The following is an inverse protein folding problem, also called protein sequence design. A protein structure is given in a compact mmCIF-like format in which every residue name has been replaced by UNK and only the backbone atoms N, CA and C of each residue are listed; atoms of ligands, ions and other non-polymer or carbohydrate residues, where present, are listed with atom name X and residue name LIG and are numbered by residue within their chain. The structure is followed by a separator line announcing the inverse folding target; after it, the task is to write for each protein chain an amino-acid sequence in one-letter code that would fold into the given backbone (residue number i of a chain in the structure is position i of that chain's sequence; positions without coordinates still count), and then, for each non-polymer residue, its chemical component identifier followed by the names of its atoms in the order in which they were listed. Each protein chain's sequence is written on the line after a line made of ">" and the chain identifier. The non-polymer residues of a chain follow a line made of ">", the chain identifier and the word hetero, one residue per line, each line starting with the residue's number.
data_IF_336774523160
#
_entry.id   IF_336774523160
#
_cell.length_a   1.000
_cell.length_b   1.000
_cell.length_c   1.000
_cell.angle_alpha   90.00
_cell.angle_beta   90.00
_cell.angle_gamma   90.00
#
_symmetry.space_group_name_H-M   'P 1'
#
loop_
_entity.id
_entity.type
_entity.pdbx_description
1 polymer ?
#
# COMPACT_ATOMS: atom_id res chain seq x y z
N UNK A 1 -7.54 25.99 -1.94
CA UNK A 1 -8.44 24.72 -2.86
C UNK A 1 -8.48 23.54 -2.20
N UNK A 2 -9.28 23.00 -1.76
CA UNK A 2 -9.02 21.61 -1.10
C UNK A 2 -9.78 20.72 -1.31
N UNK A 3 -10.28 20.17 -2.34
CA UNK A 3 -10.46 19.22 -3.14
C UNK A 3 -10.38 18.14 -2.88
N UNK A 4 -11.00 17.42 -2.36
CA UNK A 4 -10.64 15.77 -2.03
C UNK A 4 -9.50 15.55 -1.29
N UNK A 5 -9.93 15.24 0.07
CA UNK A 5 -8.58 14.22 1.03
C UNK A 5 -8.51 12.61 0.24
N UNK A 6 -7.18 12.63 -0.27
CA UNK A 6 -6.47 11.50 -0.93
C UNK A 6 -5.51 10.81 0.43
N UNK A 7 -5.40 9.71 0.05
CA UNK A 7 -4.65 8.87 1.05
C UNK A 7 -3.88 8.53 0.51
N UNK A 8 -2.36 8.57 0.77
CA UNK A 8 -1.07 8.07 0.65
C UNK A 8 -0.21 7.13 2.18
N UNK A 9 0.49 6.11 1.49
CA UNK A 9 1.31 5.09 2.53
C UNK A 9 2.33 5.00 1.94
N UNK A 10 3.94 4.87 2.34
CA UNK A 10 4.82 4.20 1.69
C UNK A 10 4.06 2.29 2.10
N UNK A 11 4.46 1.54 1.09
CA UNK A 11 3.62 0.00 1.59
C UNK A 11 4.71 -0.73 0.34
N UNK A 12 5.28 -1.84 0.77
CA UNK A 12 6.10 -2.54 -0.02
C UNK A 12 5.21 -3.67 -1.18
N UNK A 13 5.59 -3.48 -2.47
CA UNK A 13 5.49 -4.53 -3.56
C UNK A 13 6.24 -5.50 -3.35
N UNK A 14 5.77 -6.43 -3.04
CA UNK A 14 6.67 -8.20 -3.44
C UNK A 14 6.54 -8.81 -4.77
N UNK A 15 7.59 -8.51 -5.50
CA UNK A 15 7.70 -9.09 -6.77
C UNK A 15 8.19 -10.51 -6.86
N UNK A 16 8.91 -10.58 -5.21
CA UNK A 16 9.41 -12.28 -5.13
C UNK A 16 9.09 -12.64 -3.92
N UNK A 17 8.60 -13.72 -3.90
CA UNK A 17 9.00 -14.47 -2.33
C UNK A 17 10.10 -14.90 -1.84
N UNK A 18 10.73 -15.38 -3.11
CA UNK A 18 11.97 -15.68 -2.40
C UNK A 18 13.49 -15.06 -2.31
N UNK A 19 13.68 -13.89 -3.25
CA UNK A 19 14.37 -12.61 -3.35
C UNK A 19 13.87 -11.23 -2.41
N UNK A 20 14.24 -11.31 -1.30
CA UNK A 20 13.61 -10.32 -0.57
C UNK A 20 14.21 -8.66 -1.30
N UNK A 21 15.59 -8.56 -1.90
CA UNK A 21 15.54 -7.21 -2.71
C UNK A 21 14.74 -6.52 -3.36
N UNK A 22 13.69 -7.88 -3.47
CA UNK A 22 12.38 -7.93 -4.94
C UNK A 22 11.09 -7.74 -3.84
N UNK A 23 11.32 -6.95 -2.89
CA UNK A 23 9.91 -6.52 -2.06
C UNK A 23 10.40 -4.98 -1.96
N UNK A 24 9.86 -3.78 -2.74
CA UNK A 24 10.61 -2.80 -3.08
C UNK A 24 9.62 -1.57 -2.54
N UNK A 25 9.62 -0.54 -1.55
CA UNK A 25 8.62 0.18 -1.08
C UNK A 25 8.40 1.02 -2.60
N UNK A 26 6.56 0.93 -2.45
CA UNK A 26 6.19 2.12 -3.60
C UNK A 26 5.18 3.08 -2.41
N UNK A 27 5.17 4.40 -2.91
CA UNK A 27 4.05 4.78 -2.42
C UNK A 27 2.62 4.68 -2.93
N UNK A 28 1.28 4.21 -2.36
CA UNK A 28 0.74 3.96 -2.49
C UNK A 28 -0.34 4.82 -2.52
N UNK A 29 -1.23 5.26 -3.24
CA UNK A 29 -1.98 6.68 -3.31
C UNK A 29 -3.00 6.65 -3.58
N UNK A 30 -4.25 6.71 -2.81
CA UNK A 30 -5.80 6.15 -3.42
C UNK A 30 -6.43 7.87 -3.38
N UNK A 31 -6.90 8.57 -4.59
CA UNK A 31 -7.60 9.29 -4.76
C UNK A 31 -9.25 9.15 -4.85
N UNK A 32 -9.76 9.96 -5.24
CA UNK A 32 -10.92 9.94 -5.79
C UNK A 32 -11.36 9.60 -7.45
N UNK A 33 -11.77 7.98 -8.01
CA UNK A 33 -11.19 7.66 -8.95
C UNK A 33 -10.08 7.10 -9.40
N UNK A 34 -9.15 7.46 -8.62
CA UNK A 34 -7.82 6.76 -9.04
C UNK A 34 -7.08 6.24 -7.97
N UNK A 35 -6.39 4.72 -7.85
CA UNK A 35 -5.14 4.18 -7.37
C UNK A 35 -4.17 4.51 -8.21
N UNK A 36 -2.84 4.44 -7.21
CA UNK A 36 -1.79 4.92 -8.30
C UNK A 36 -0.61 4.50 -7.07
N UNK A 37 0.13 3.73 -7.59
CA UNK A 37 1.41 3.31 -6.93
C UNK A 37 2.70 3.64 -7.54
N UNK A 38 3.65 4.30 -6.87
CA UNK A 38 5.15 4.90 -7.79
C UNK A 38 5.88 3.98 -6.81
N UNK A 39 6.43 3.97 -7.81
CA UNK A 39 8.03 2.97 -7.20
C UNK A 39 9.42 4.20 -6.53
N UNK A 40 10.34 3.92 -6.10
CA UNK A 40 11.29 4.73 -5.73
C UNK A 40 12.04 5.70 -6.41
N UNK A 41 11.71 5.22 -8.20
CA UNK A 41 11.84 6.21 -9.10
C UNK A 41 11.40 7.12 -9.25
N UNK A 42 10.17 7.12 -8.86
CA UNK A 42 8.82 8.11 -9.43
C UNK A 42 8.46 6.96 -10.63
N UNK A 43 8.39 5.78 -10.85
CA UNK A 43 7.78 5.37 -11.83
C UNK A 43 6.67 4.77 -11.14
N UNK A 44 5.39 4.82 -11.85
CA UNK A 44 3.87 4.89 -12.35
C UNK A 44 4.02 2.64 -12.27
N UNK A 45 4.01 2.36 -11.28
CA UNK A 45 3.97 0.51 -11.45
C UNK A 45 2.20 0.12 -11.13
N UNK A 46 1.26 1.01 -10.86
CA UNK A 46 0.06 0.62 -10.96
C UNK A 46 -0.65 2.01 -10.96
N UNK A 47 -1.40 1.93 -11.79
CA UNK A 47 -3.01 3.49 -12.00
C UNK A 47 -3.65 2.49 -12.53
N UNK A 48 -4.67 3.30 -11.95
CA UNK A 48 -6.29 2.35 -12.49
C UNK A 48 -7.34 3.28 -11.50
N UNK A 49 -8.47 3.30 -11.88
CA UNK A 49 -9.96 3.37 -11.05
C UNK A 49 -10.22 2.18 -10.00
N UNK A 50 -10.33 2.45 -8.81
CA UNK A 50 -10.48 2.05 -7.50
C UNK A 50 -11.59 0.81 -7.23
N UNK A 51 -12.64 1.16 -8.63
CA UNK A 51 -13.69 0.27 -8.52
C UNK A 51 -12.86 -0.73 -10.06
N UNK A 52 -11.92 -0.67 -10.62
CA UNK A 52 -11.46 -2.13 -11.53
C UNK A 52 -10.93 -3.12 -11.02
N UNK A 53 -10.32 -2.38 -9.34
CA UNK A 53 -9.82 -3.27 -8.19
C UNK A 53 -10.21 -4.42 -7.51
N UNK A 54 -10.02 -5.24 -8.00
CA UNK A 54 -10.28 -7.14 -7.38
C UNK A 54 -9.04 -7.13 -6.14
N UNK A 55 -9.28 -7.84 -5.26
CA UNK A 55 -8.20 -8.05 -3.80
C UNK A 55 -8.97 -8.93 -2.87
N UNK A 56 -7.70 -9.24 -2.39
CA UNK A 56 -8.04 -10.26 -0.83
C UNK A 56 -6.77 -9.96 0.23
N UNK A 57 -7.35 -9.82 1.51
CA UNK A 57 -6.58 -9.98 2.49
C UNK A 57 -6.21 -11.48 2.93
N UNK A 58 -4.50 -11.18 2.88
CA UNK A 58 -4.51 -12.85 3.26
C UNK A 58 -4.10 -12.75 4.55
N UNK A 59 -4.27 -13.91 5.38
CA UNK A 59 -4.18 -14.15 6.85
C UNK A 59 -2.93 -13.82 7.21
N UNK A 60 -2.14 -13.72 6.39
CA UNK A 60 -0.34 -13.61 6.90
C UNK A 60 -0.73 -11.68 6.10
N UNK A 61 -1.53 -11.16 6.25
CA UNK A 61 -1.36 -9.53 6.21
C UNK A 61 -0.39 -9.04 4.84
N UNK A 62 -0.82 -9.92 3.60
CA UNK A 62 -0.19 -8.93 2.42
C UNK A 62 -1.52 -8.81 1.88
N UNK A 63 -1.99 -7.86 1.21
CA UNK A 63 -2.80 -7.41 0.04
C UNK A 63 -2.88 -8.10 -1.10
N UNK A 64 -3.58 -8.57 -1.85
CA UNK A 64 -2.80 -9.15 -2.88
C UNK A 64 -4.25 -8.20 -3.82
N UNK A 65 -4.24 -7.48 -4.74
CA UNK A 65 -5.02 -6.82 -5.68
C UNK A 65 -4.29 -7.03 -6.98
N UNK A 66 -5.66 -6.78 -7.85
CA UNK A 66 -5.50 -7.18 -9.34
C UNK A 66 -6.22 -5.82 -9.88
N UNK A 67 -5.23 -5.40 -10.68
CA UNK A 67 -5.93 -4.46 -11.48
C UNK A 67 -5.53 -4.15 -12.54
N UNK A 68 -6.35 -4.10 -13.66
CA UNK A 68 -6.58 -4.57 -15.23
C UNK A 68 -5.43 -5.46 -15.39
N UNK A 69 -6.27 -6.99 -15.01
CA UNK A 69 -5.84 -7.68 -15.12
C UNK A 69 -4.04 -8.75 -14.71
N UNK A 70 -3.59 -7.55 -14.23
CA UNK A 70 -2.45 -7.71 -13.30
C UNK A 70 -2.09 -7.67 -11.79
N UNK A 71 -1.71 -8.52 -11.14
CA UNK A 71 -1.94 -9.16 -9.99
C UNK A 71 -0.39 -8.73 -9.25
N UNK A 72 -0.39 -7.72 -8.03
CA UNK A 72 0.30 -7.07 -6.94
C UNK A 72 0.22 -7.58 -5.79
N UNK A 73 1.31 -8.44 -4.94
CA UNK A 73 0.76 -8.01 -4.01
C UNK A 73 2.26 -7.33 -2.91
N UNK A 74 1.24 -6.66 -2.04
CA UNK A 74 1.49 -5.40 -1.01
C UNK A 74 1.54 -5.85 0.33
N UNK A 75 2.78 -5.33 1.21
CA UNK A 75 2.84 -5.56 2.53
C UNK A 75 3.17 -4.29 3.20
N UNK A 76 2.56 -4.27 4.47
CA UNK A 76 2.59 -2.96 5.16
C UNK A 76 4.29 -2.59 5.40
N UNK A 77 5.23 -3.52 5.38
CA UNK A 77 6.51 -3.73 5.58
C UNK A 77 7.61 -4.69 5.05
N UNK A 78 8.28 -4.18 4.53
CA UNK A 78 9.83 -4.37 3.66
C UNK A 78 10.61 -5.72 5.05
N UNK A 79 11.30 -6.54 4.02
CA UNK A 79 12.10 -7.59 5.01
C UNK A 79 13.27 -7.15 5.16
N UNK A 80 14.25 -7.75 6.29
CA UNK A 80 15.58 -6.76 6.29
C UNK A 80 16.78 -6.62 5.21
N UNK A 81 16.37 -7.69 4.11
CA UNK A 81 16.81 -7.44 2.59
C UNK A 81 15.65 -6.06 1.74
N UNK A 82 14.40 -5.71 2.36
CA UNK A 82 13.90 -4.85 1.07
C UNK A 82 15.01 -3.43 1.51
N UNK A 83 14.86 -2.47 0.23
CA UNK A 83 15.51 -1.41 -0.21
C UNK A 83 14.40 -0.26 0.94
N UNK A 84 15.06 0.74 1.75
CA UNK A 84 14.82 1.50 2.75
C UNK A 84 13.61 2.61 1.61
N UNK A 85 12.59 2.98 2.18
CA UNK A 85 11.94 3.86 1.45
C UNK A 85 13.25 5.55 1.34
N UNK A 86 12.97 6.01 -0.16
CA UNK A 86 13.77 6.87 -0.25
C UNK A 86 12.75 8.38 0.54
N UNK A 87 13.65 9.38 0.66
CA UNK A 87 13.59 10.64 1.13
C UNK A 87 12.61 11.25 0.74
N UNK A 88 12.26 11.05 -1.06
CA UNK A 88 11.25 11.52 -1.87
C UNK A 88 9.92 11.01 -1.66
N UNK A 89 10.34 9.84 -1.37
CA UNK A 89 9.05 8.70 -1.14
C UNK A 89 7.96 9.10 0.14
N UNK A 90 9.22 9.65 1.33
CA UNK A 90 8.31 10.12 2.48
C UNK A 90 8.14 11.34 2.03
N UNK A 91 8.95 12.22 1.79
CA UNK A 91 7.94 13.83 1.28
C UNK A 91 7.27 13.53 0.68
N UNK A 92 6.36 12.84 -0.08
CA UNK A 92 5.56 12.36 -0.86
C UNK A 92 4.35 12.60 -0.26
N UNK A 93 4.49 11.66 0.72
CA UNK A 93 3.83 10.75 1.68
C UNK A 93 3.19 11.67 2.72
N UNK A 94 4.41 12.48 2.86
CA UNK A 94 3.97 13.67 4.05
C UNK A 94 3.65 14.87 3.24
N UNK A 95 3.33 15.09 2.44
CA UNK A 95 2.23 16.37 1.69
C UNK A 95 1.08 15.65 1.31
N UNK A 96 0.61 14.41 1.50
CA UNK A 96 -0.82 13.80 1.83
C UNK A 96 -1.32 14.37 3.19
N UNK A 97 -0.76 14.70 4.40
CA UNK A 97 -0.86 14.76 5.68
C UNK A 97 -0.35 13.90 6.50
N UNK A 98 -0.81 13.58 7.73
CA UNK A 98 -0.31 12.77 8.73
C UNK A 98 -1.37 11.34 8.57
N UNK A 99 -0.68 10.37 8.00
CA UNK A 99 -2.09 9.29 7.91
C UNK A 99 -1.90 8.67 9.41
N UNK A 100 -3.26 8.76 10.26
CA UNK A 100 -3.74 8.22 11.27
C UNK A 100 -2.61 7.07 11.34
N UNK A 101 -2.14 6.72 12.24
CA UNK A 101 -1.49 5.38 12.85
C UNK A 101 -2.77 4.19 12.58
N UNK A 102 -2.87 3.25 11.73
CA UNK A 102 -3.67 2.39 11.79
C UNK A 102 -3.76 1.14 13.40
N UNK A 103 -4.74 1.69 14.01
CA UNK A 103 -4.93 0.92 14.96
C UNK A 103 -4.19 -0.79 15.32
N UNK A 104 -3.21 -0.81 15.14
CA UNK A 104 -2.96 -2.73 15.05
C UNK A 104 -3.13 -2.85 16.99
N UNK A 105 -3.96 -3.82 16.77
CA UNK A 105 -3.37 -4.28 18.06
C UNK A 105 -1.78 -4.29 18.84
N UNK A 106 -1.95 -4.46 19.86
CA UNK A 106 -0.44 -4.06 20.34
C UNK A 106 0.41 -5.17 19.88
N UNK A 107 0.26 -6.45 19.76
CA UNK A 107 1.05 -7.60 19.23
C UNK A 107 1.60 -7.10 18.20
N UNK A 108 0.72 -6.22 16.75
CA UNK A 108 1.26 -6.62 15.45
C UNK A 108 2.30 -5.36 15.67
N UNK A 109 2.20 -4.83 16.32
CA UNK A 109 3.13 -3.17 16.52
C UNK A 109 4.16 -3.82 17.21
N UNK A 110 4.16 -4.67 18.07
CA UNK A 110 5.13 -5.00 18.72
C UNK A 110 6.24 -5.62 17.43
N UNK A 111 5.19 -6.96 17.01
CA UNK A 111 6.37 -7.91 16.07
C UNK A 111 6.51 -7.27 15.05
N UNK A 112 5.53 -6.63 14.18
CA UNK A 112 5.02 -6.33 13.01
C UNK A 112 5.23 -5.00 12.55
N UNK A 113 5.19 -4.28 13.57
CA UNK A 113 5.17 -2.36 13.11
C UNK A 113 4.17 -2.16 12.40
N UNK A 114 3.05 -3.05 13.13
CA UNK A 114 1.74 -2.40 12.07
C UNK A 114 1.82 -2.65 11.06
N UNK A 115 1.97 -3.76 10.35
CA UNK A 115 2.35 -4.04 9.23
C UNK A 115 0.65 -4.76 8.94
N UNK A 116 -0.14 -5.61 9.51
CA UNK A 116 -1.53 -6.05 9.55
C UNK A 116 -2.34 -4.97 9.32
N UNK A 117 -2.19 -3.98 10.54
CA UNK A 117 -3.19 -3.62 10.53
C UNK A 117 -3.14 -2.22 9.55
N UNK A 118 -2.05 -1.49 8.90
CA UNK A 118 -1.80 -1.59 7.96
C UNK A 118 -2.00 -1.69 6.41
N UNK A 119 -2.21 -3.43 6.06
CA UNK A 119 -2.79 -3.80 5.09
C UNK A 119 -4.36 -3.61 5.08
N UNK A 120 -4.77 -3.99 6.46
CA UNK A 120 -6.36 -3.63 6.85
C UNK A 120 -7.26 -2.80 6.75
N UNK A 121 -6.15 -1.41 7.09
CA UNK A 121 -6.49 0.16 6.80
C UNK A 121 -6.96 0.14 4.65
N UNK A 122 -5.46 -0.61 4.48
CA UNK A 122 -5.90 -0.04 3.11
C UNK A 122 -6.91 -0.94 1.87
N UNK A 123 -7.33 -2.29 2.84
CA UNK A 123 -8.55 -3.11 2.05
C UNK A 123 -9.62 -2.49 2.60
N UNK A 124 -9.52 -1.61 3.79
CA UNK A 124 -10.94 -0.78 4.19
C UNK A 124 -11.14 0.08 3.39
N UNK A 125 -10.06 0.85 3.27
CA UNK A 125 -9.83 2.21 1.96
C UNK A 125 -10.20 1.82 0.97
N UNK A 126 -9.73 0.95 -0.36
CA UNK A 126 -10.06 0.16 -1.28
C UNK A 126 -11.83 -0.26 -1.09
N UNK A 127 -12.23 -0.87 -0.31
CA UNK A 127 -13.59 -1.27 -0.24
C UNK A 127 -14.68 -0.27 -0.25
N UNK A 128 -14.29 0.41 0.66
CA UNK A 128 -15.25 2.28 0.42
C UNK A 128 -15.05 2.91 -0.72
N UNK A 129 -14.03 2.59 -1.62
CA UNK A 129 -13.70 3.40 -2.87
C UNK A 129 -14.53 2.61 -4.04
N UNK A 130 -14.66 1.62 -3.58
CA UNK A 130 -15.43 0.20 -4.64
C UNK A 130 -15.14 -0.59 -5.36
N UNK A 131 -13.66 -1.29 -4.96
CA UNK A 131 -12.73 -2.45 -5.06
C UNK A 131 -13.54 -3.64 -4.87
N UNK A 132 -13.58 -4.47 -5.33
CA UNK A 132 -14.36 -5.89 -5.25
C UNK A 132 -13.29 -6.99 -4.29
N UNK A 133 -13.76 -6.47 -3.38
CA UNK A 133 -12.05 -7.09 -2.07
C UNK A 133 -13.29 -8.58 -1.29
N UNK A 134 -12.27 -9.40 -1.03
CA UNK A 134 -13.07 -10.78 -0.19
C UNK A 134 -11.54 -11.33 0.47
#
# INVERSE_FOLDING_TARGET
>A
MSEYAGYAEIVYWRRSLWNGARCVPVVLSLFPGELRAEDRDGQVVVQGDPREVEGRLTRLGTLLITVRGKRYALVGRGGGMSPVPSPEQRAAVSAFGASSPAAGGAVDQVLNAGAGARMRAWHARLGGAGARLW
#
